data_IF_282535902769
#
_entry.id   IF_282535902769
#
_cell.length_a   1.000
_cell.length_b   1.000
_cell.length_c   1.000
_cell.angle_alpha   90.00
_cell.angle_beta   90.00
_cell.angle_gamma   90.00
#
_symmetry.space_group_name_H-M   'P 1'
#
loop_
_entity.id
_entity.type
_entity.pdbx_description
1 polymer ?
#
# COMPACT_ATOMS: atom_id res chain seq x y z
N UNK A 1 -6.27 -16.16 5.56
CA UNK A 1 -6.07 -17.44 5.40
C UNK A 1 -5.68 -17.61 7.02
N UNK A 2 -6.29 -18.75 7.51
CA UNK A 2 -6.13 -18.94 8.78
C UNK A 2 -5.20 -20.46 9.01
N UNK A 3 -4.56 -20.23 10.25
CA UNK A 3 -3.86 -21.34 10.63
C UNK A 3 -4.75 -22.02 11.04
N UNK A 4 -4.61 -23.63 10.21
CA UNK A 4 -5.10 -24.90 11.14
C UNK A 4 -4.94 -25.70 12.14
N UNK A 5 -3.65 -25.35 12.13
CA UNK A 5 -2.99 -26.19 13.48
C UNK A 5 -2.58 -25.53 15.12
N UNK A 6 -2.45 -25.76 16.00
CA UNK A 6 -1.95 -25.22 17.22
C UNK A 6 -0.70 -24.74 17.25
N UNK A 7 -0.49 -23.64 17.50
CA UNK A 7 1.11 -23.25 17.34
C UNK A 7 1.20 -22.44 18.49
N UNK A 8 2.54 -21.96 19.00
CA UNK A 8 3.11 -21.10 20.27
C UNK A 8 2.43 -20.03 19.67
N UNK A 9 1.67 -18.99 21.03
CA UNK A 9 1.77 -17.72 20.99
C UNK A 9 2.08 -16.66 20.04
N UNK A 10 4.21 -16.91 20.49
CA UNK A 10 4.85 -16.56 19.57
C UNK A 10 4.82 -16.80 17.98
N UNK A 11 5.08 -18.13 18.05
CA UNK A 11 5.02 -18.67 16.43
C UNK A 11 3.97 -18.41 15.81
N UNK A 12 2.45 -18.37 16.05
CA UNK A 12 1.13 -17.96 15.11
C UNK A 12 1.68 -16.37 15.24
N UNK A 13 1.84 -15.63 15.74
CA UNK A 13 2.16 -14.16 15.53
C UNK A 13 3.07 -13.95 14.32
N UNK A 14 3.97 -14.94 14.70
CA UNK A 14 5.60 -14.92 13.42
C UNK A 14 5.16 -15.02 12.06
N UNK A 15 3.76 -16.12 12.02
CA UNK A 15 3.59 -16.46 11.32
C UNK A 15 2.30 -16.47 10.33
N UNK A 16 1.41 -15.26 11.22
CA UNK A 16 0.48 -14.60 10.65
C UNK A 16 0.95 -13.06 10.06
N UNK A 17 1.91 -12.78 10.59
CA UNK A 17 2.97 -11.24 9.84
C UNK A 17 2.97 -11.87 8.70
N UNK A 18 3.95 -12.87 8.23
CA UNK A 18 4.32 -13.28 7.32
C UNK A 18 3.45 -13.76 6.31
N UNK A 19 2.44 -14.17 6.39
CA UNK A 19 0.91 -14.67 5.82
C UNK A 19 1.02 -13.58 5.17
N UNK A 20 0.72 -12.29 5.92
CA UNK A 20 0.21 -11.00 5.44
C UNK A 20 1.13 -10.42 4.50
N UNK A 21 2.12 -10.76 4.96
CA UNK A 21 3.15 -10.16 3.94
C UNK A 21 3.33 -10.99 2.74
N UNK A 22 3.37 -11.91 2.57
CA UNK A 22 3.30 -12.76 1.15
C UNK A 22 1.94 -12.59 0.35
N UNK A 23 1.09 -12.47 1.18
CA UNK A 23 -0.50 -11.89 0.36
C UNK A 23 -0.02 -11.01 -0.96
N UNK A 24 0.59 -9.91 -0.33
CA UNK A 24 1.08 -8.92 -1.15
C UNK A 24 1.69 -9.15 -2.27
N UNK A 25 2.96 -9.84 -2.12
CA UNK A 25 3.67 -10.35 -3.31
C UNK A 25 3.24 -11.24 -4.32
N UNK A 26 2.60 -11.88 -3.46
CA UNK A 26 1.15 -13.15 -4.46
C UNK A 26 0.67 -12.11 -5.61
N UNK A 27 0.49 -10.67 -4.87
CA UNK A 27 -0.05 -9.59 -6.18
C UNK A 27 0.49 -9.44 -7.54
N UNK A 28 0.83 -10.42 -8.43
CA UNK A 28 1.38 -10.53 -9.71
C UNK A 28 0.95 -9.07 -10.59
N UNK A 29 0.01 -8.22 -10.19
CA UNK A 29 -0.40 -7.08 -10.97
C UNK A 29 0.31 -5.43 -10.09
N UNK A 30 0.17 -6.02 -9.06
CA UNK A 30 1.52 -4.55 -8.18
C UNK A 30 2.59 -4.57 -8.44
N UNK A 31 3.10 -5.93 -8.63
CA UNK A 31 4.28 -6.70 -8.50
C UNK A 31 5.08 -6.21 -10.12
N UNK A 32 3.91 -6.45 -11.26
CA UNK A 32 4.08 -6.03 -12.61
C UNK A 32 4.34 -4.18 -12.71
N UNK A 33 3.10 -3.88 -12.43
CA UNK A 33 3.35 -2.08 -12.12
C UNK A 33 4.33 -1.58 -11.73
N UNK A 34 4.59 -1.76 -10.50
CA UNK A 34 5.86 -1.73 -10.01
C UNK A 34 7.44 -1.75 -10.84
N UNK A 35 7.33 -2.90 -11.48
CA UNK A 35 8.58 -2.95 -12.13
C UNK A 35 8.44 -2.13 -13.48
N UNK A 36 7.29 -1.98 -13.94
CA UNK A 36 6.97 -1.19 -14.95
C UNK A 36 7.52 -0.06 -15.03
N UNK A 37 7.21 0.72 -13.45
CA UNK A 37 7.54 1.74 -13.27
C UNK A 37 8.86 1.72 -13.07
N UNK A 38 9.75 1.34 -12.28
CA UNK A 38 10.98 1.17 -12.45
C UNK A 38 11.37 1.44 -14.27
N UNK A 39 11.16 0.49 -14.67
CA UNK A 39 11.68 0.27 -16.10
C UNK A 39 11.65 1.28 -16.93
N UNK A 40 10.26 2.32 -16.91
CA UNK A 40 10.29 3.73 -17.13
C UNK A 40 11.11 4.63 -16.75
N UNK A 41 12.03 4.25 -15.44
CA UNK A 41 12.83 5.21 -15.10
C UNK A 41 14.34 4.46 -15.19
N UNK A 42 14.55 3.91 -15.99
CA UNK A 42 15.79 2.99 -16.13
C UNK A 42 16.86 3.51 -16.18
N UNK A 43 16.93 5.18 -16.87
CA UNK A 43 17.95 6.03 -17.23
C UNK A 43 17.94 6.10 -15.55
N UNK A 44 17.31 6.79 -15.04
CA UNK A 44 18.08 7.40 -13.72
C UNK A 44 18.14 6.32 -12.71
N UNK A 45 18.18 4.81 -13.07
CA UNK A 45 18.47 3.84 -11.97
C UNK A 45 19.78 3.51 -12.53
N UNK A 46 19.73 3.68 -13.73
CA UNK A 46 21.31 3.04 -14.00
C UNK A 46 22.95 3.88 -13.92
N UNK A 47 23.50 3.10 -12.82
CA UNK A 47 24.60 3.89 -12.41
C UNK A 47 23.92 4.79 -11.30
N UNK A 48 23.03 4.60 -10.60
CA UNK A 48 22.49 5.62 -9.05
C UNK A 48 22.85 4.64 -8.18
N UNK A 49 22.69 5.44 -6.91
CA UNK A 49 22.57 4.41 -5.09
C UNK A 49 20.97 4.72 -5.44
N UNK A 50 20.32 3.94 -4.84
CA UNK A 50 18.91 3.75 -4.93
C UNK A 50 19.41 2.84 -3.22
N UNK A 51 17.92 3.07 -3.17
CA UNK A 51 17.22 2.51 -2.08
C UNK A 51 15.23 1.78 -2.22
N UNK A 52 15.22 0.58 -1.55
CA UNK A 52 13.82 0.17 -1.40
C UNK A 52 13.88 0.51 0.07
N UNK A 53 12.55 1.16 0.05
CA UNK A 53 11.99 1.44 2.01
C UNK A 53 10.73 0.21 1.93
N UNK A 54 11.03 -0.40 2.92
CA UNK A 54 10.09 -2.01 3.68
C UNK A 54 10.25 -2.71 2.10
N UNK A 55 11.27 -3.21 2.38
CA UNK A 55 12.08 -4.17 0.66
C UNK A 55 11.04 -4.95 0.88
N UNK A 56 10.85 -5.68 1.90
CA UNK A 56 9.85 -7.34 2.35
C UNK A 56 10.77 -8.02 1.54
N UNK A 57 10.39 -8.86 0.23
CA UNK A 57 11.36 -9.70 0.13
C UNK A 57 12.38 -9.50 -1.02
N UNK A 58 12.71 -8.05 -1.16
CA UNK A 58 13.41 -7.40 -2.19
C UNK A 58 13.49 -7.25 -3.07
N UNK A 59 12.07 -7.55 -3.84
CA UNK A 59 12.08 -7.93 -5.51
C UNK A 59 12.46 -6.30 -6.19
N UNK A 60 12.35 -5.04 -5.69
CA UNK A 60 12.30 -3.98 -6.16
C UNK A 60 13.67 -3.60 -6.54
N UNK A 61 14.37 -4.22 -5.50
CA UNK A 61 15.99 -4.08 -5.24
C UNK A 61 16.58 -4.58 -6.26
N UNK A 62 16.18 -6.42 -6.18
CA UNK A 62 17.32 -7.13 -7.73
C UNK A 62 16.73 -6.51 -8.58
N UNK A 63 15.11 -5.95 -9.37
CA UNK A 63 14.72 -5.18 -10.13
C UNK A 63 15.85 -4.27 -10.64
N UNK A 64 16.05 -2.99 -9.49
CA UNK A 64 16.50 -1.67 -9.62
C UNK A 64 18.25 -2.36 -9.93
N UNK A 65 18.91 -3.17 -9.15
CA UNK A 65 20.11 -3.85 -9.82
C UNK A 65 20.36 -4.39 -11.15
N UNK A 66 19.29 -5.22 -11.76
CA UNK A 66 18.86 -5.87 -13.07
C UNK A 66 19.08 -4.58 -14.21
N UNK A 67 18.30 -3.41 -13.34
CA UNK A 67 18.37 -2.19 -14.42
C UNK A 67 19.72 -1.39 -14.21
N UNK A 68 20.76 -1.77 -13.39
CA UNK A 68 21.74 -1.22 -13.67
C UNK A 68 22.11 -0.10 -12.58
N UNK A 69 21.85 -0.12 -11.39
CA UNK A 69 21.85 0.52 -10.02
C UNK A 69 23.28 0.10 -9.57
N UNK A 70 24.11 1.19 -9.14
CA UNK A 70 25.34 1.12 -8.92
C UNK A 70 25.45 0.31 -7.40
N UNK A 71 24.08 0.95 -6.42
CA UNK A 71 24.22 0.23 -5.55
C UNK A 71 22.73 0.07 -5.33
N UNK A 72 22.00 -0.37 -4.15
CA UNK A 72 20.73 -0.52 -3.29
C UNK A 72 20.89 -0.80 -1.98
N UNK A 73 20.52 0.13 -1.53
CA UNK A 73 19.74 -0.39 -0.53
C UNK A 73 18.72 -0.98 -0.20
N UNK A 74 18.12 -2.16 -0.02
CA UNK A 74 16.69 -2.26 0.52
C UNK A 74 16.84 -2.53 2.10
N UNK A 75 15.90 -1.85 2.57
CA UNK A 75 15.41 -1.34 3.97
C UNK A 75 14.31 -1.96 4.51
N UNK A 76 14.59 -2.90 5.41
CA UNK A 76 13.44 -3.57 6.34
C UNK A 76 13.54 -4.00 7.51
N UNK A 77 12.41 -3.29 8.38
CA UNK A 77 12.11 -3.21 9.55
C UNK A 77 12.25 -4.73 10.22
N UNK A 78 11.24 -5.57 9.97
CA UNK A 78 10.98 -6.82 9.92
C UNK A 78 12.19 -7.94 9.99
N UNK A 79 12.80 -8.24 11.18
CA UNK A 79 13.91 -9.29 10.67
C UNK A 79 13.62 -10.67 10.14
N UNK A 80 12.51 -11.18 10.21
CA UNK A 80 12.01 -12.38 9.34
C UNK A 80 12.20 -11.93 7.92
N UNK A 81 11.41 -11.05 7.48
CA UNK A 81 11.44 -10.44 6.13
C UNK A 81 13.05 -10.12 5.61
N UNK A 82 13.56 -9.52 6.07
CA UNK A 82 14.90 -8.66 6.24
C UNK A 82 15.97 -10.17 5.98
N UNK A 83 15.66 -10.88 6.54
CA UNK A 83 16.01 -12.49 6.49
C UNK A 83 16.17 -13.47 5.28
N UNK A 84 15.05 -13.13 4.88
CA UNK A 84 14.42 -13.51 3.55
C UNK A 84 14.88 -12.72 2.24
N UNK A 85 14.99 -11.93 2.38
CA UNK A 85 15.43 -10.93 1.06
C UNK A 85 16.58 -10.99 1.54
N UNK A 86 17.71 -11.37 2.31
CA UNK A 86 19.03 -11.50 1.92
C UNK A 86 19.20 -13.12 1.21
N UNK A 87 18.51 -14.23 1.67
CA UNK A 87 18.17 -15.41 1.32
C UNK A 87 18.13 -15.37 -0.53
N UNK A 88 17.30 -14.71 -0.89
CA UNK A 88 16.43 -14.76 -2.21
C UNK A 88 17.53 -13.55 -2.87
N UNK A 89 18.23 -12.85 -2.50
CA UNK A 89 19.66 -11.81 -3.31
C UNK A 89 20.75 -12.49 -3.13
N UNK A 90 20.92 -13.69 -2.53
CA UNK A 90 22.21 -14.30 -2.34
C UNK A 90 21.82 -15.46 -3.95
N UNK A 91 20.60 -15.80 -3.87
CA UNK A 91 20.39 -16.71 -5.53
C UNK A 91 20.46 -15.87 -6.59
N UNK A 92 20.94 -14.39 -6.95
CA UNK A 92 20.99 -13.97 -7.92
C UNK A 92 22.40 -14.03 -8.54
N UNK A 93 22.78 -13.95 -9.78
CA UNK A 93 23.93 -13.58 -10.26
C UNK A 93 25.08 -13.01 -9.39
N UNK A 94 26.36 -13.41 -9.14
CA UNK A 94 27.16 -12.42 -8.50
C UNK A 94 27.22 -10.85 -8.31
N UNK A 95 27.42 -10.55 -10.16
CA UNK A 95 27.43 -9.80 -10.74
C UNK A 95 26.33 -8.30 -10.40
N UNK A 96 24.95 -9.10 -10.31
CA UNK A 96 24.02 -8.35 -9.39
C UNK A 96 23.71 -8.31 -7.89
N UNK A 97 23.70 -9.88 -7.48
CA UNK A 97 23.59 -9.94 -5.58
C UNK A 97 24.44 -8.92 -4.80
N UNK A 98 25.72 -8.30 -5.35
CA UNK A 98 26.39 -7.51 -5.06
C UNK A 98 26.83 -6.19 -4.75
N UNK A 99 25.32 -5.89 -5.52
CA UNK A 99 25.22 -4.27 -5.71
C UNK A 99 23.97 -3.90 -4.93
N UNK A 100 23.63 -5.01 -4.12
CA UNK A 100 22.13 -5.24 -2.82
C UNK A 100 22.84 -4.77 -1.56
N UNK A 101 22.66 -4.27 -0.77
CA UNK A 101 23.02 -4.26 0.92
C UNK A 101 21.41 -4.22 1.27
N UNK A 102 21.33 -5.33 2.46
CA UNK A 102 19.86 -5.77 3.31
C UNK A 102 20.60 -5.18 4.12
N UNK A 103 19.15 -3.88 4.88
CA UNK A 103 19.82 -3.13 5.83
C UNK A 103 18.37 -3.54 6.93
N UNK A 104 18.66 -3.78 7.84
CA UNK A 104 17.68 -4.50 9.06
C UNK A 104 17.24 -3.08 10.08
N UNK A 105 16.63 -1.85 9.65
CA UNK A 105 16.37 -1.07 10.24
C UNK A 105 14.84 -0.63 9.81
N UNK A 106 14.26 0.58 10.42
CA UNK A 106 13.02 1.51 10.10
C UNK A 106 13.89 2.27 8.84
N UNK A 107 13.21 2.42 7.69
CA UNK A 107 13.45 3.21 6.96
C UNK A 107 13.79 5.18 7.64
N UNK A 108 12.63 5.67 8.34
CA UNK A 108 13.04 6.58 8.76
C UNK A 108 14.38 6.70 10.04
N UNK A 109 14.86 5.33 10.17
CA UNK A 109 16.05 5.76 11.24
C UNK A 109 17.19 5.42 10.28
N UNK A 110 17.18 4.71 9.01
CA UNK A 110 18.30 4.37 7.95
C UNK A 110 19.17 5.83 7.99
N UNK A 111 19.99 5.75 7.78
CA UNK A 111 21.20 6.78 7.62
C UNK A 111 22.20 6.27 6.22
N UNK A 112 21.83 6.52 5.26
CA UNK A 112 22.45 5.77 4.04
C UNK A 112 24.18 6.73 4.33
N UNK A 113 25.00 5.37 3.96
CA UNK A 113 26.55 6.03 4.11
C UNK A 113 26.84 7.48 2.49
N UNK A 114 25.80 7.44 1.43
CA UNK A 114 25.95 7.99 0.09
C UNK A 114 24.79 8.45 -0.02
N UNK A 115 24.43 9.48 -0.51
CA UNK A 115 23.29 9.91 -1.38
C UNK A 115 22.83 9.03 -1.88
N UNK A 116 20.66 9.35 -1.58
CA UNK A 116 20.21 8.49 -2.43
C UNK A 116 19.86 9.09 -3.75
N UNK A 117 19.52 8.80 -4.56
CA UNK A 117 19.24 9.23 -6.39
C UNK A 117 17.95 9.10 -6.46
N UNK A 118 17.75 7.37 -5.88
CA UNK A 118 16.41 7.06 -6.15
C UNK A 118 15.87 6.27 -5.19
N UNK A 119 14.61 6.22 -4.56
CA UNK A 119 13.85 5.79 -3.58
C UNK A 119 12.99 5.24 -3.94
N UNK A 120 12.64 3.95 -4.06
CA UNK A 120 11.11 3.18 -4.34
C UNK A 120 10.72 2.64 -2.85
N UNK A 121 9.31 2.97 -2.78
CA UNK A 121 8.34 2.40 -1.46
C UNK A 121 7.51 1.88 -2.06
N UNK A 122 7.11 0.61 -0.50
CA UNK A 122 5.93 -0.02 -1.01
C UNK A 122 5.41 0.38 0.61
N UNK A 123 4.24 1.42 0.67
CA UNK A 123 3.79 1.88 1.98
C UNK A 123 2.35 2.19 1.96
N UNK A 124 1.62 1.90 0.73
CA UNK A 124 0.12 2.28 0.81
C UNK A 124 -0.74 1.02 1.42
N UNK A 125 -1.60 1.53 1.94
CA UNK A 125 -2.54 0.67 2.80
C UNK A 125 -3.84 0.94 1.58
N UNK A 126 -4.93 -0.08 2.61
CA UNK A 126 -5.97 0.17 1.44
C UNK A 126 -7.10 1.29 1.46
N UNK A 127 -6.79 2.17 2.69
CA UNK A 127 -7.18 3.29 2.97
C UNK A 127 -6.20 4.31 2.65
N UNK A 128 -5.24 4.24 1.56
CA UNK A 128 -4.02 4.93 1.55
C UNK A 128 -3.09 5.16 2.47
N UNK A 129 -3.49 5.72 3.58
CA UNK A 129 -2.79 5.85 4.64
C UNK A 129 -2.47 5.26 6.06
N UNK A 130 -3.15 4.48 6.23
CA UNK A 130 -3.61 3.69 7.04
C UNK A 130 -2.35 2.62 8.02
N UNK A 131 -1.37 2.64 6.27
CA UNK A 131 0.03 1.95 7.09
C UNK A 131 1.30 2.70 7.16
N UNK A 132 2.23 2.44 6.60
CA UNK A 132 3.27 3.46 6.71
C UNK A 132 3.50 4.40 5.79
N UNK A 133 2.99 4.90 5.29
CA UNK A 133 2.98 6.08 3.58
C UNK A 133 3.61 7.61 4.89
N UNK A 134 3.63 7.35 6.15
CA UNK A 134 3.44 8.32 7.15
C UNK A 134 5.54 8.77 7.38
N UNK A 135 6.14 7.38 7.49
CA UNK A 135 7.12 7.27 7.48
C UNK A 135 8.60 7.98 6.38
N UNK A 136 7.84 8.23 5.42
CA UNK A 136 8.67 9.01 4.19
C UNK A 136 8.57 10.65 4.63
N UNK A 137 7.76 11.02 5.65
CA UNK A 137 7.63 12.52 5.92
C UNK A 137 8.86 12.53 7.05
N UNK A 138 9.70 11.60 7.51
CA UNK A 138 10.40 11.44 8.35
C UNK A 138 12.15 11.13 8.22
N UNK A 139 12.47 11.11 6.99
CA UNK A 139 13.42 10.13 6.76
C UNK A 139 14.59 10.88 6.64
N UNK A 140 15.68 10.72 7.27
CA UNK A 140 16.82 10.97 7.74
C UNK A 140 17.96 11.41 6.40
N UNK A 141 17.28 10.80 5.16
CA UNK A 141 18.36 11.42 3.65
C UNK A 141 17.17 12.23 2.99
N UNK A 142 17.68 12.97 2.01
CA UNK A 142 16.61 13.56 0.61
C UNK A 142 16.87 12.77 -0.36
N UNK A 143 16.22 11.80 -1.06
CA UNK A 143 15.81 11.45 -2.64
C UNK A 143 15.57 12.10 -3.13
N UNK A 144 16.44 12.04 -4.54
CA UNK A 144 16.52 12.72 -5.75
C UNK A 144 15.27 12.55 -6.82
N UNK A 145 14.69 11.50 -6.54
CA UNK A 145 13.43 10.56 -7.29
C UNK A 145 13.52 9.61 -6.29
N UNK A 146 11.24 10.06 -6.11
CA UNK A 146 10.85 9.17 -5.16
C UNK A 146 9.56 8.43 -6.52
N UNK A 147 9.94 6.76 -6.33
CA UNK A 147 8.89 6.15 -7.08
C UNK A 147 7.97 5.19 -6.18
N UNK A 148 6.29 4.99 -6.22
CA UNK A 148 5.92 6.12 -6.60
C UNK A 148 5.70 7.65 -6.00
N UNK A 149 5.90 8.65 -6.31
CA UNK A 149 5.44 9.98 -5.82
C UNK A 149 3.98 10.41 -5.07
N UNK A 150 2.92 9.60 -5.63
CA UNK A 150 1.62 9.99 -4.94
C UNK A 150 1.10 8.75 -4.85
N UNK A 151 -0.59 9.01 -4.42
CA UNK A 151 -1.64 8.48 -3.79
C UNK A 151 -3.04 8.99 -4.11
N UNK A 152 -4.35 8.52 -4.27
CA UNK A 152 -5.50 8.86 -4.05
C UNK A 152 -5.94 7.64 -3.36
N UNK A 153 -7.02 8.30 -2.45
CA UNK A 153 -8.06 7.25 -1.67
C UNK A 153 -9.15 8.04 -2.93
N UNK A 154 -9.67 7.01 -3.81
CA UNK A 154 -11.22 7.54 -4.23
C UNK A 154 -12.03 6.55 -4.03
N UNK A 155 -13.48 7.22 -4.35
CA UNK A 155 -14.73 6.51 -3.55
C UNK A 155 -15.76 6.81 -4.73
N UNK A 156 -16.39 5.66 -4.88
CA UNK A 156 -17.91 5.51 -5.31
C UNK A 156 -19.19 5.25 -4.87
N UNK A 157 -20.04 5.98 -5.04
CA UNK A 157 -21.49 5.58 -4.91
C UNK A 157 -22.30 4.59 -5.51
N UNK A 158 -23.34 3.74 -4.87
CA UNK A 158 -23.55 2.59 -5.57
C UNK A 158 -24.45 1.89 -5.20
N UNK A 159 -26.07 1.47 -5.73
CA UNK A 159 -26.84 0.70 -5.09
C UNK A 159 -26.48 -0.36 -4.58
N UNK A 160 -27.13 -0.84 -3.07
CA UNK A 160 -26.64 -1.99 -2.34
C UNK A 160 -27.71 -3.12 -3.13
N UNK A 161 -28.74 -2.79 -3.61
CA UNK A 161 -29.43 -4.08 -4.64
C UNK A 161 -28.89 -4.60 -5.40
N UNK A 162 -27.44 -3.88 -6.20
CA UNK A 162 -27.10 -4.82 -6.68
C UNK A 162 -26.27 -6.16 -6.43
N UNK A 163 -26.25 -5.83 -4.79
CA UNK A 163 -25.18 -7.12 -4.16
C UNK A 163 -26.37 -7.67 -3.24
N UNK A 164 -27.66 -7.20 -2.91
CA UNK A 164 -27.98 -8.12 -1.94
C UNK A 164 -28.47 -9.45 -2.53
N UNK A 165 -28.85 -10.52 -1.62
CA UNK A 165 -29.14 -12.09 -2.31
C UNK A 165 -29.50 -12.23 -0.80
N UNK A 166 -29.78 -13.75 -0.43
CA UNK A 166 -30.25 -14.80 0.11
C UNK A 166 -29.63 -14.58 1.73
N UNK A 167 -28.16 -14.09 1.35
CA UNK A 167 -27.55 -14.16 2.44
C UNK A 167 -26.89 -12.63 3.23
N UNK A 168 -26.78 -11.52 2.09
CA UNK A 168 -26.63 -10.40 2.15
C UNK A 168 -28.29 -9.60 1.81
N UNK A 169 -28.57 -9.24 3.03
CA UNK A 169 -29.88 -8.75 3.21
C UNK A 169 -29.87 -7.37 4.13
N UNK A 170 -30.76 -6.44 3.39
CA UNK A 170 -31.15 -5.48 3.87
C UNK A 170 -30.56 -4.95 5.27
N UNK A 171 -30.70 -5.88 6.38
CA UNK A 171 -31.12 -5.67 7.72
C UNK A 171 -29.14 -6.35 7.89
N UNK A 172 -29.19 -7.15 7.46
CA UNK A 172 -27.41 -7.29 7.58
C UNK A 172 -26.68 -6.28 7.13
N UNK A 173 -26.92 -5.76 6.37
CA UNK A 173 -26.09 -4.27 5.39
C UNK A 173 -26.02 -3.63 6.90
N UNK A 174 -27.13 -3.00 7.31
CA UNK A 174 -27.69 -2.07 8.26
C UNK A 174 -27.11 -2.03 9.42
N UNK A 175 -26.75 -3.62 9.86
CA UNK A 175 -25.87 -3.80 11.05
C UNK A 175 -24.44 -3.25 10.93
N UNK A 176 -23.94 -3.07 9.26
CA UNK A 176 -22.39 -2.57 9.41
C UNK A 176 -22.63 -0.91 8.89
N UNK A 177 -23.46 -0.40 9.57
CA UNK A 177 -23.38 0.98 10.08
C UNK A 177 -22.20 1.81 9.92
N UNK A 178 -21.44 2.43 9.85
CA UNK A 178 -20.18 2.85 10.36
C UNK A 178 -19.37 2.19 10.28
N UNK A 179 -19.49 0.58 9.86
CA UNK A 179 -17.99 -0.03 9.61
C UNK A 179 -17.14 0.18 8.40
N UNK A 180 -16.09 0.44 8.23
CA UNK A 180 -15.55 0.25 7.40
C UNK A 180 -14.89 -1.52 6.93
N UNK A 181 -15.49 -2.29 6.01
CA UNK A 181 -15.20 -3.28 5.78
C UNK A 181 -14.47 -3.91 4.38
N UNK A 182 -13.85 -4.32 4.67
CA UNK A 182 -12.81 -4.77 3.22
C UNK A 182 -13.52 -6.14 2.56
N UNK A 183 -12.87 -5.99 1.50
CA UNK A 183 -13.39 -7.50 0.73
C UNK A 183 -14.88 -7.96 0.67
N UNK A 184 -15.63 -7.08 0.90
CA UNK A 184 -17.26 -7.56 1.22
C UNK A 184 -17.60 -7.77 0.25
N UNK A 185 -17.54 -7.09 -1.35
CA UNK A 185 -18.16 -7.13 -2.66
C UNK A 185 -17.29 -6.99 -3.79
N UNK A 186 -16.25 -7.50 -4.05
CA UNK A 186 -15.13 -7.46 -4.67
C UNK A 186 -15.48 -7.48 -6.56
N UNK A 187 -16.70 -8.04 -6.24
CA UNK A 187 -17.02 -8.30 -7.65
C UNK A 187 -18.12 -7.01 -8.06
N UNK A 188 -18.17 -6.81 -9.16
CA UNK A 188 -19.36 -5.66 -9.43
C UNK A 188 -19.43 -3.92 -9.41
N UNK A 189 -17.59 -3.43 -9.15
CA UNK A 189 -17.89 -2.21 -9.33
C UNK A 189 -16.63 -1.32 -10.13
N UNK A 190 -17.61 -0.97 -11.17
CA UNK A 190 -17.18 -0.35 -12.56
C UNK A 190 -15.84 0.72 -12.55
N UNK A 191 -16.48 1.86 -11.75
CA UNK A 191 -15.36 2.80 -11.16
C UNK A 191 -15.91 3.81 -9.92
N UNK A 192 -14.63 4.20 -9.51
CA UNK A 192 -14.49 4.98 -8.49
C UNK A 192 -14.54 6.57 -8.86
N UNK A 193 -15.53 7.30 -8.86
CA UNK A 193 -15.89 8.38 -9.31
C UNK A 193 -15.01 9.86 -8.63
N UNK A 194 -14.97 9.65 -7.43
CA UNK A 194 -14.41 10.90 -7.29
C UNK A 194 -13.12 10.45 -5.56
N UNK A 195 -12.15 11.31 -5.81
CA UNK A 195 -10.90 11.16 -4.59
C UNK A 195 -11.50 11.96 -3.62
N UNK A 196 -11.16 11.32 -2.67
CA UNK A 196 -10.76 11.47 -1.14
C UNK A 196 -10.45 11.96 -0.19
N UNK A 197 -8.87 11.21 -0.35
CA UNK A 197 -7.50 11.58 -0.05
C UNK A 197 -6.83 11.33 -1.31
N UNK A 198 -5.47 12.82 -0.59
CA UNK A 198 -4.56 12.75 -1.93
C UNK A 198 -3.44 12.56 -1.17
N UNK A 199 -2.33 12.05 -1.54
CA UNK A 199 -0.90 12.00 -1.20
C UNK A 199 -0.07 12.30 -1.80
N UNK A 200 0.82 12.55 -1.68
CA UNK A 200 2.40 13.38 -2.52
C UNK A 200 3.36 13.63 -1.47
N UNK A 201 4.48 12.80 -2.11
CA UNK A 201 5.33 12.87 -1.68
C UNK A 201 5.82 14.11 -1.29
N UNK A 202 6.25 14.53 -0.19
CA UNK A 202 6.71 16.08 0.13
C UNK A 202 5.77 17.20 0.55
N UNK A 203 3.86 16.81 0.87
CA UNK A 203 3.30 17.38 0.79
C UNK A 203 2.52 16.69 1.82
N UNK A 204 1.24 17.47 2.92
CA UNK A 204 0.86 16.51 3.68
C UNK A 204 -0.15 16.00 3.50
N UNK A 205 -0.79 14.97 3.97
CA UNK A 205 -2.24 14.39 3.36
C UNK A 205 -3.21 15.67 3.33
N UNK A 206 -3.84 15.27 2.19
CA UNK A 206 -4.77 16.50 2.15
C UNK A 206 -6.33 15.52 1.92
N UNK A 207 -6.95 15.99 2.42
CA UNK A 207 -8.78 15.28 2.68
C UNK A 207 -9.33 16.40 1.94
N UNK A 208 -10.18 16.13 0.85
CA UNK A 208 -11.48 16.47 0.19
C UNK A 208 -12.56 16.48 0.39
N UNK A 209 -13.30 17.53 0.51
CA UNK A 209 -14.23 17.79 0.92
C UNK A 209 -15.39 17.57 -0.34
N UNK A 210 -16.26 16.10 0.28
CA UNK A 210 -17.15 15.65 -0.65
C UNK A 210 -18.44 15.74 -0.02
N UNK A 211 -19.92 16.25 -0.80
CA UNK A 211 -21.52 15.72 -0.34
C UNK A 211 -21.71 15.06 -1.00
N UNK A 212 -22.11 14.12 -0.90
CA UNK A 212 -23.05 13.09 -1.32
C UNK A 212 -24.44 13.41 -1.75
N UNK A 213 -24.62 14.76 -1.24
CA UNK A 213 -26.51 14.96 -1.47
C UNK A 213 -27.12 14.69 -2.64
N UNK A 214 -26.41 14.89 -3.95
CA UNK A 214 -26.49 14.75 -5.31
C UNK A 214 -27.07 12.98 -5.55
N UNK A 215 -26.59 12.18 -4.74
CA UNK A 215 -26.35 10.47 -4.79
C UNK A 215 -27.80 10.02 -4.17
N UNK A 216 -28.41 8.83 -4.72
CA UNK A 216 -29.38 8.63 -4.41
C UNK A 216 -29.37 6.93 -4.08
N UNK A 217 -27.78 6.85 -4.60
CA UNK A 217 -27.50 5.14 -3.87
C UNK A 217 -26.93 5.38 -2.42
N UNK A 218 -26.95 4.24 -1.52
CA UNK A 218 -27.38 3.65 -0.43
C UNK A 218 -25.79 2.96 0.24
N UNK A 219 -24.60 2.87 -1.05
CA UNK A 219 -23.44 2.30 -0.63
C UNK A 219 -22.13 3.19 -0.63
N UNK A 220 -21.45 3.57 -0.01
CA UNK A 220 -19.86 4.14 -0.28
C UNK A 220 -19.44 2.87 -0.09
N UNK A 221 -18.19 3.08 -1.29
CA UNK A 221 -17.00 2.18 -1.62
C UNK A 221 -15.40 3.29 -2.02
N UNK A 222 -14.83 2.90 -1.44
CA UNK A 222 -13.19 3.36 -1.26
C UNK A 222 -12.27 2.48 -2.21
N UNK A 223 -11.18 2.46 -2.37
CA UNK A 223 -10.40 2.09 -2.57
C UNK A 223 -8.88 3.23 -3.99
N UNK A 224 -8.00 2.38 -3.18
CA UNK A 224 -6.59 3.47 -3.11
C UNK A 224 -6.37 3.50 -4.50
N UNK A 225 -5.73 3.88 -5.36
CA UNK A 225 -4.63 4.60 -6.57
C UNK A 225 -3.51 5.09 -6.10
N UNK A 226 -2.93 4.70 -6.59
CA UNK A 226 -1.11 5.07 -6.51
C UNK A 226 -0.91 5.29 -7.90
N UNK A 227 -0.11 6.46 -7.97
CA UNK A 227 0.30 7.71 -9.01
C UNK A 227 1.65 7.75 -8.88
N UNK A 228 1.97 8.48 -10.05
CA UNK A 228 3.44 8.92 -10.08
C UNK A 228 3.12 9.80 -11.06
N UNK A 229 3.62 10.72 -11.05
CA UNK A 229 3.58 12.20 -11.80
C UNK A 229 2.42 12.57 -12.30
N UNK A 230 1.07 12.49 -11.30
CA UNK A 230 0.14 12.12 -11.22
C UNK A 230 -0.60 10.95 -12.72
N UNK A 231 0.10 10.06 -12.96
CA UNK A 231 -0.47 9.10 -13.60
C UNK A 231 -0.55 7.79 -12.68
N UNK A 232 -1.76 7.03 -13.31
CA UNK A 232 -1.56 5.88 -12.41
C UNK A 232 -1.03 4.58 -12.47
N UNK A 233 -0.27 4.11 -11.93
CA UNK A 233 0.81 3.34 -11.62
C UNK A 233 0.16 1.70 -11.33
N UNK A 234 -0.90 1.91 -10.12
CA UNK A 234 -1.54 0.61 -9.58
C UNK A 234 -3.07 1.16 -8.99
N UNK A 235 -3.77 0.46 -8.33
CA UNK A 235 -5.08 0.61 -8.04
C UNK A 235 -6.24 -0.68 -7.42
N UNK A 236 -6.87 -0.67 -6.60
CA UNK A 236 -7.65 -1.07 -5.89
C UNK A 236 -8.67 -2.18 -7.13
N UNK A 237 -9.08 -3.05 -6.66
CA UNK A 237 -10.16 -3.72 -7.70
C UNK A 237 -8.80 -4.09 -9.13
N UNK A 238 -8.06 -3.80 -9.52
CA UNK A 238 -6.91 -4.32 -10.72
C UNK A 238 -5.55 -5.34 -9.69
N UNK A 239 -5.71 -4.76 -8.53
CA UNK A 239 -4.63 -5.50 -7.67
C UNK A 239 -5.28 -6.20 -6.72
N UNK A 240 -5.66 -7.36 -6.46
CA UNK A 240 -6.24 -8.37 -5.63
C UNK A 240 -5.79 -7.99 -4.07
N UNK A 241 -4.65 -7.77 -3.85
CA UNK A 241 -4.53 -7.42 -2.40
C UNK A 241 -5.14 -5.94 -1.84
N UNK A 242 -5.24 -5.18 -2.90
CA UNK A 242 -5.89 -4.12 -2.41
C UNK A 242 -7.67 -4.28 -2.71
N UNK A 243 -8.35 -5.30 -1.99
CA UNK A 243 -9.55 -5.07 -1.40
C UNK A 243 -10.52 -3.48 -1.46
N UNK A 244 -11.21 -3.33 -2.49
CA UNK A 244 -12.48 -2.30 -2.18
C UNK A 244 -12.71 -1.95 -0.37
N UNK A 245 -12.78 -1.11 0.00
CA UNK A 245 -13.83 -1.06 1.34
C UNK A 245 -14.55 -0.30 1.47
N UNK A 246 -15.82 -1.33 1.79
CA UNK A 246 -17.44 -1.10 1.84
C UNK A 246 -17.91 -0.22 3.34
N UNK A 247 -18.89 0.68 3.18
CA UNK A 247 -19.91 1.31 4.17
C UNK A 247 -20.78 1.46 3.83
N UNK A 248 -22.45 1.25 4.46
CA UNK A 248 -23.43 1.78 4.46
C UNK A 248 -23.45 3.00 4.63
N UNK A 249 -24.07 3.71 3.58
CA UNK A 249 -24.40 5.43 3.44
C UNK A 249 -25.55 5.75 4.88
N UNK A 250 -24.40 6.21 5.82
CA UNK A 250 -25.55 6.60 6.52
C UNK A 250 -26.02 8.37 6.85
N UNK A 251 -24.95 9.16 5.66
CA UNK A 251 -25.17 10.77 5.42
C UNK A 251 -24.71 11.44 3.82
N UNK A 252 -24.20 12.84 4.19
CA UNK A 252 -24.25 13.16 2.69
C UNK A 252 -22.67 13.64 2.78
N UNK A 253 -22.02 13.57 4.33
CA UNK A 253 -20.75 13.78 4.64
C UNK A 253 -19.92 13.33 5.31
N UNK A 254 -18.81 12.96 5.79
CA UNK A 254 -18.00 12.23 6.00
C UNK A 254 -16.48 12.46 6.50
N UNK A 255 -15.59 11.85 7.34
CA UNK A 255 -14.41 12.51 7.31
C UNK A 255 -13.55 11.38 7.91
N UNK A 256 -11.97 11.07 7.53
CA UNK A 256 -11.60 10.74 8.08
C UNK A 256 -10.06 11.21 9.22
N UNK A 257 -9.86 10.50 9.89
CA UNK A 257 -8.46 10.92 11.00
C UNK A 257 -7.89 9.60 11.12
N UNK A 258 -6.18 9.86 10.78
CA UNK A 258 -5.43 8.95 10.86
C UNK A 258 -4.29 9.17 12.28
N UNK A 259 -4.66 7.88 13.10
CA UNK A 259 -3.24 8.29 14.37
C UNK A 259 -2.39 7.37 14.70
N UNK A 260 -1.55 7.84 15.21
CA UNK A 260 -0.31 6.62 15.63
C UNK A 260 -1.20 5.28 16.06
N UNK A 261 -0.14 4.19 15.72
CA UNK A 261 -1.07 3.37 16.33
C UNK A 261 0.48 1.94 16.44
N UNK A 262 0.04 0.77 17.08
CA UNK A 262 1.56 0.27 17.12
C UNK A 262 1.81 -0.65 15.93
N UNK A 263 1.33 -0.40 14.77
CA UNK A 263 1.35 -0.69 13.25
C UNK A 263 0.68 0.74 12.72
N UNK A 264 1.59 1.05 11.68
CA UNK A 264 0.88 1.80 10.84
C UNK A 264 0.09 3.13 11.22
N UNK A 265 -1.11 3.54 10.51
CA UNK A 265 -1.92 4.42 11.54
C UNK A 265 -3.41 4.08 11.71
N UNK A 266 -4.11 4.16 12.83
CA UNK A 266 -4.91 3.81 13.02
C UNK A 266 -6.18 4.78 12.25
N UNK A 267 -7.11 4.50 11.83
CA UNK A 267 -8.19 5.11 11.08
C UNK A 267 -9.05 5.16 11.88
N UNK A 268 -9.78 6.49 11.82
CA UNK A 268 -11.48 6.65 12.48
C UNK A 268 -11.86 7.21 11.40
N UNK A 269 -12.93 6.60 10.65
CA UNK A 269 -14.23 7.27 10.07
C UNK A 269 -15.27 7.36 10.74
N UNK A 270 -16.02 8.49 10.09
CA UNK A 270 -17.47 9.16 10.48
C UNK A 270 -17.92 9.54 9.39
N UNK A 271 -19.94 9.94 9.59
CA UNK A 271 -20.88 10.55 9.06
C UNK A 271 -20.39 11.56 9.56
N UNK A 272 -20.23 12.48 8.57
CA UNK A 272 -20.75 14.14 9.53
C UNK A 272 -22.02 14.69 9.54
N UNK A 273 -23.05 15.35 10.82
CA UNK A 273 -24.15 15.81 10.49
C UNK A 273 -23.81 16.88 9.37
#
# INVERSE_FOLDING_TARGET
MDLLNHLSPRRFREVDDLLAFISIYDDTQRTRAFRALLRAHQKQIRGAVCAEGGCGLGLMASEMAKLGAQQVYAVEQNPLLAKLARQRISLLPKNISRRIEVIEAPLQEFRPPRAIDVLVHEFYGQLLYDEDLWVLENLKFKPKLVLPDGGELRAGVVSSQRYLDRAMTNDLLKSLEGALVAGLFEEKLDELQFPVLRWKFGQALRQIKNDLGAHKADLLCFGVAVTHRGRRVCEAGRCPNWSYVWTPRCGNRFAFEFRPAAAGRACYFRWLK
#
